data_IF_869142961407
#
_entry.id   IF_869142961407
#
_cell.length_a   1.000
_cell.length_b   1.000
_cell.length_c   1.000
_cell.angle_alpha   90.00
_cell.angle_beta   90.00
_cell.angle_gamma   90.00
#
_symmetry.space_group_name_H-M   'P 1'
#
loop_
_entity.id
_entity.type
_entity.pdbx_description
1 polymer ?
#
# COMPACT_ATOMS: atom_id res chain seq x y z
N UNK A 1 7.21 20.39 12.97
CA UNK A 1 7.28 19.60 13.37
C UNK A 1 6.57 18.48 12.89
N UNK A 2 6.96 17.93 11.65
CA UNK A 2 5.64 16.82 10.69
C UNK A 2 6.02 15.24 11.77
N UNK A 3 4.50 14.71 12.03
CA UNK A 3 5.06 13.67 12.93
C UNK A 3 5.51 12.77 12.23
N UNK A 4 6.66 11.96 12.20
CA UNK A 4 7.18 11.36 11.84
C UNK A 4 7.22 9.53 12.57
N UNK A 5 6.63 8.93 11.84
CA UNK A 5 5.91 7.63 11.79
C UNK A 5 7.18 7.11 11.25
N UNK A 6 7.48 6.19 12.39
CA UNK A 6 8.43 5.20 12.30
C UNK A 6 8.14 4.09 11.24
N UNK A 7 9.51 3.69 10.34
CA UNK A 7 9.77 3.05 9.07
C UNK A 7 8.40 1.66 9.47
N UNK A 8 8.68 1.28 10.59
CA UNK A 8 8.48 0.03 10.83
C UNK A 8 7.05 -0.46 11.14
N UNK A 9 6.25 0.94 11.67
CA UNK A 9 5.04 0.82 11.74
C UNK A 9 4.50 1.10 10.63
N UNK A 10 5.05 1.99 9.50
CA UNK A 10 4.21 1.82 7.84
C UNK A 10 4.50 0.42 6.95
N UNK A 11 5.76 -0.30 7.91
CA UNK A 11 5.21 -1.58 7.56
C UNK A 11 4.68 -1.94 7.35
N UNK A 12 4.20 -2.71 8.66
CA UNK A 12 2.85 -3.45 9.77
C UNK A 12 1.62 -2.47 9.41
N UNK A 13 1.42 -1.69 8.70
CA UNK A 13 0.25 -1.08 7.83
C UNK A 13 -0.06 -1.89 6.46
N UNK A 14 1.15 -1.15 6.04
CA UNK A 14 1.27 -1.86 4.79
C UNK A 14 0.70 -3.84 4.64
N UNK A 15 1.71 -4.42 5.13
CA UNK A 15 1.41 -5.76 5.26
C UNK A 15 -0.04 -5.97 5.76
N UNK A 16 -0.63 -5.34 6.70
CA UNK A 16 -1.99 -5.87 7.48
C UNK A 16 -2.77 -5.17 6.19
N UNK A 17 -2.71 -4.36 5.09
CA UNK A 17 -3.52 -4.05 4.40
C UNK A 17 -3.46 -4.96 3.10
N UNK A 18 -2.16 -5.74 2.65
CA UNK A 18 -1.81 -6.56 1.39
C UNK A 18 -2.93 -6.65 1.02
N UNK A 19 -4.19 -7.71 1.24
CA UNK A 19 -5.48 -7.79 0.79
C UNK A 19 -6.02 -6.81 -0.06
N UNK A 20 -6.07 -5.75 0.31
CA UNK A 20 -6.74 -4.63 -0.17
C UNK A 20 -6.02 -3.45 -0.99
N UNK A 21 -5.98 -3.89 -2.08
CA UNK A 21 -4.71 -2.52 -3.14
C UNK A 21 -5.85 -1.31 -2.98
N UNK A 22 -6.92 -1.53 -2.72
CA UNK A 22 -8.03 -0.09 -2.93
C UNK A 22 -7.37 0.57 -1.89
N UNK A 23 -6.93 0.30 -1.01
CA UNK A 23 -6.37 0.72 0.49
C UNK A 23 -4.91 1.53 0.50
N UNK A 24 -4.40 0.28 -0.15
CA UNK A 24 -3.32 0.38 -0.74
C UNK A 24 -2.91 1.74 -1.76
N UNK A 25 -3.23 1.63 -2.19
CA UNK A 25 -3.55 2.87 -3.22
C UNK A 25 -4.11 4.47 -2.49
N UNK A 26 -4.81 4.23 -1.86
CA UNK A 26 -4.86 5.98 -0.97
C UNK A 26 -4.33 6.30 -0.02
N UNK A 27 -3.41 4.58 0.43
CA UNK A 27 -2.07 5.05 1.61
C UNK A 27 -1.02 5.66 0.69
N UNK A 28 -0.97 5.56 -0.69
CA UNK A 28 -0.17 6.00 -1.64
C UNK A 28 -0.22 8.25 -1.41
N UNK A 29 -1.14 8.70 -1.48
CA UNK A 29 -2.12 9.23 -1.65
C UNK A 29 -1.29 10.32 -0.34
N UNK A 30 -1.41 9.55 0.46
CA UNK A 30 -1.13 10.43 2.40
C UNK A 30 0.52 11.13 2.45
N UNK A 31 1.59 10.39 1.64
CA UNK A 31 2.61 10.77 1.89
C UNK A 31 3.98 10.20 1.04
N UNK A 32 4.54 10.36 0.38
CA UNK A 32 5.92 9.61 0.12
C UNK A 32 6.70 8.90 0.40
N UNK A 33 6.31 8.69 2.02
CA UNK A 33 6.83 7.72 2.62
C UNK A 33 6.31 6.30 2.71
N UNK A 34 4.90 6.51 2.25
CA UNK A 34 4.17 5.25 1.82
C UNK A 34 4.86 4.76 0.52
N UNK A 35 4.66 5.74 -0.85
CA UNK A 35 4.98 4.88 -1.56
C UNK A 35 5.71 3.90 -2.53
N UNK A 36 6.98 3.91 -1.72
CA UNK A 36 7.94 2.87 -2.16
C UNK A 36 7.40 1.34 -1.32
N UNK A 37 7.01 1.59 0.10
CA UNK A 37 5.82 0.48 0.47
C UNK A 37 5.09 -0.39 -0.03
N UNK A 38 3.73 0.66 0.17
CA UNK A 38 2.71 -0.05 -0.91
C UNK A 38 2.79 -0.39 -1.83
N UNK A 39 3.66 0.12 -3.10
CA UNK A 39 4.37 -0.47 -4.09
C UNK A 39 4.75 -1.75 -4.32
N UNK A 40 5.61 -1.94 -3.55
CA UNK A 40 6.00 -3.52 -3.25
C UNK A 40 4.94 -4.05 -3.18
N UNK A 41 3.81 -4.08 -2.25
CA UNK A 41 2.46 -4.59 -1.87
C UNK A 41 1.52 -5.18 -3.38
N UNK A 42 1.59 -3.72 -4.07
CA UNK A 42 0.62 -3.47 -4.83
C UNK A 42 0.98 -4.49 -5.80
N UNK A 43 2.25 -4.34 -6.56
CA UNK A 43 2.48 -5.15 -7.70
C UNK A 43 3.37 -6.53 -7.38
N UNK A 44 3.00 -7.05 -5.67
CA UNK A 44 3.69 -8.75 -5.26
C UNK A 44 2.44 -9.68 -5.81
N UNK A 45 0.77 -9.25 -6.12
CA UNK A 45 0.03 -9.71 -6.60
C UNK A 45 -0.73 -8.97 -7.50
N UNK A 46 -0.94 -9.41 -8.86
CA UNK A 46 -1.65 -8.81 -9.77
C UNK A 46 -3.01 -9.97 -10.07
N UNK A 47 -3.75 -9.46 -9.56
CA UNK A 47 -4.95 -9.98 -10.39
C UNK A 47 -5.50 -9.74 -11.38
N UNK A 48 -5.54 -10.09 -12.35
CA UNK A 48 -6.90 -10.24 -13.20
C UNK A 48 -8.15 -10.25 -13.17
N UNK A 49 -8.82 -9.14 -13.50
CA UNK A 49 -10.46 -8.93 -13.58
C UNK A 49 -10.63 -9.74 -14.93
N UNK A 50 -10.97 -11.22 -14.96
CA UNK A 50 -11.76 -11.87 -16.10
C UNK A 50 -12.67 -10.97 -16.21
N UNK A 51 -12.59 -10.20 -17.25
CA UNK A 51 -13.73 -9.29 -17.89
C UNK A 51 -14.57 -10.59 -18.79
N UNK A 52 -15.05 -11.13 -17.97
CA UNK A 52 -16.28 -12.21 -18.81
C UNK A 52 -17.50 -11.51 -19.48
N UNK A 53 -17.47 -10.47 -20.71
CA UNK A 53 -18.68 -11.11 -21.82
C UNK A 53 -17.96 -9.92 -22.59
#
# INVERSE_FOLDING_TARGET
MLPYLPPEILDLVTDNLSDEPSTLKACCLVSKSWVPRTRKHLFASVKFNQDSA
#
